data_IF_841739784673
#
_entry.id   IF_841739784673
#
_cell.length_a   1.000
_cell.length_b   1.000
_cell.length_c   1.000
_cell.angle_alpha   90.00
_cell.angle_beta   90.00
_cell.angle_gamma   90.00
#
_symmetry.space_group_name_H-M   'P 1'
#
loop_
_entity.id
_entity.type
_entity.pdbx_description
1 polymer ?
#
# COMPACT_ATOMS: atom_id res chain seq x y z
N UNK A 1 3.06 19.34 8.27
CA UNK A 1 4.04 18.06 7.97
C UNK A 1 5.14 18.06 9.26
N UNK A 2 5.99 16.98 9.60
CA UNK A 2 7.56 17.13 9.66
C UNK A 2 8.18 16.90 8.70
N UNK A 3 9.81 17.43 9.55
CA UNK A 3 10.82 17.72 8.39
C UNK A 3 11.52 16.40 8.28
N UNK A 4 11.69 15.51 7.39
CA UNK A 4 12.85 14.73 7.59
C UNK A 4 14.25 15.77 7.12
N UNK A 5 14.96 15.53 8.17
CA UNK A 5 16.79 16.20 7.65
C UNK A 5 17.48 14.61 7.28
N UNK A 6 18.77 15.67 6.82
CA UNK A 6 20.21 14.63 6.73
C UNK A 6 20.62 13.84 7.96
N UNK A 7 20.44 14.71 9.03
CA UNK A 7 20.99 13.75 10.22
C UNK A 7 19.76 12.37 10.63
N UNK A 8 18.07 12.70 10.32
CA UNK A 8 17.68 11.46 10.17
C UNK A 8 17.91 10.42 9.12
N UNK A 9 18.47 10.53 7.81
CA UNK A 9 18.79 9.43 6.89
C UNK A 9 19.96 9.21 7.40
N UNK A 10 21.10 9.38 8.15
CA UNK A 10 22.36 9.70 8.63
C UNK A 10 22.18 8.52 9.73
N UNK A 11 21.31 8.37 10.36
CA UNK A 11 20.56 8.00 11.44
C UNK A 11 19.80 6.30 11.18
N UNK A 12 19.25 6.49 10.41
CA UNK A 12 18.52 5.47 9.44
C UNK A 12 19.33 4.49 8.68
N UNK A 13 20.79 4.89 7.54
CA UNK A 13 21.65 4.41 7.04
C UNK A 13 22.13 3.43 7.82
N UNK A 14 22.70 4.44 8.93
CA UNK A 14 24.00 4.00 9.97
C UNK A 14 23.67 2.88 11.03
N UNK A 15 22.34 3.05 11.09
CA UNK A 15 21.65 1.85 12.55
C UNK A 15 21.94 0.47 11.79
N UNK A 16 22.88 -0.17 12.27
CA UNK A 16 23.27 -1.59 12.27
C UNK A 16 21.24 -2.45 12.56
N UNK A 17 20.69 -1.60 13.61
CA UNK A 17 19.40 -2.32 13.79
C UNK A 17 18.14 -2.01 12.55
N UNK A 18 18.70 -0.85 11.90
CA UNK A 18 16.90 -0.27 10.85
C UNK A 18 17.79 -0.88 9.41
N UNK A 19 18.99 -0.50 9.47
CA UNK A 19 19.14 -0.86 7.94
C UNK A 19 19.50 -2.30 7.69
N UNK A 20 20.42 -3.09 8.55
CA UNK A 20 20.38 -4.04 8.42
C UNK A 20 19.55 -5.23 8.73
N UNK A 21 18.94 -5.32 9.95
CA UNK A 21 17.70 -6.14 10.73
C UNK A 21 16.60 -6.00 10.32
N UNK A 22 16.31 -4.69 10.40
CA UNK A 22 14.61 -4.12 9.97
C UNK A 22 15.03 -4.04 8.38
N UNK A 23 15.72 -3.72 7.25
CA UNK A 23 16.05 -3.41 6.29
C UNK A 23 14.95 -2.39 5.82
N UNK A 24 15.04 -0.89 6.62
CA UNK A 24 14.55 -0.09 6.04
C UNK A 24 14.93 0.56 5.21
N UNK A 25 14.64 1.95 4.42
CA UNK A 25 14.68 1.84 3.34
C UNK A 25 16.28 2.87 3.12
N UNK A 26 16.18 3.50 4.45
CA UNK A 26 17.67 4.78 4.31
C UNK A 26 16.78 6.26 4.22
N UNK A 27 15.56 6.40 4.31
CA UNK A 27 14.95 7.47 3.25
C UNK A 27 14.47 8.67 5.19
N UNK A 28 15.24 8.14 6.53
CA UNK A 28 14.65 8.97 7.53
C UNK A 28 13.78 8.91 8.44
N UNK A 29 12.55 8.34 7.64
CA UNK A 29 11.16 8.00 8.00
C UNK A 29 11.11 7.89 9.89
N UNK A 30 11.98 6.65 9.80
CA UNK A 30 11.73 6.18 11.42
C UNK A 30 12.54 7.30 12.37
N UNK A 31 13.57 7.43 11.82
CA UNK A 31 14.41 8.94 13.04
C UNK A 31 13.48 9.85 13.15
N UNK A 32 12.94 10.26 11.65
CA UNK A 32 12.02 11.30 11.81
C UNK A 32 10.70 11.44 12.46
N UNK A 33 10.43 10.17 12.48
CA UNK A 33 8.99 9.58 13.56
C UNK A 33 9.47 9.50 14.68
N UNK A 34 10.34 9.31 15.06
CA UNK A 34 10.92 8.95 16.24
C UNK A 34 10.98 10.63 16.79
N UNK A 35 11.75 11.36 16.42
CA UNK A 35 11.59 12.87 16.71
C UNK A 35 10.30 13.64 17.13
N UNK A 36 9.41 13.54 15.75
CA UNK A 36 8.19 13.71 15.93
C UNK A 36 7.50 13.51 17.12
N UNK A 37 7.37 12.09 17.64
CA UNK A 37 6.70 11.65 18.81
C UNK A 37 6.90 12.43 19.94
N UNK A 38 9.22 12.57 20.23
CA UNK A 38 9.74 13.19 21.10
C UNK A 38 9.20 15.02 21.17
N UNK A 39 8.52 15.08 20.31
CA UNK A 39 8.47 16.98 20.26
C UNK A 39 9.61 17.19 19.49
N UNK A 40 10.41 16.94 18.76
CA UNK A 40 11.53 17.79 18.61
C UNK A 40 11.88 17.72 17.04
N UNK A 41 11.29 17.33 16.59
CA UNK A 41 11.05 17.55 15.04
C UNK A 41 10.57 18.33 14.35
N UNK A 42 11.00 19.17 13.53
CA UNK A 42 11.02 20.42 12.75
C UNK A 42 9.68 20.34 11.82
N UNK A 43 9.02 21.21 11.13
CA UNK A 43 7.87 21.78 10.95
C UNK A 43 7.78 22.11 9.28
N UNK A 44 7.27 22.07 8.28
CA UNK A 44 7.28 22.56 7.12
C UNK A 44 7.18 24.06 7.20
N UNK A 45 6.34 24.82 8.46
CA UNK A 45 5.95 26.36 8.15
C UNK A 45 7.82 26.59 8.63
N UNK A 46 8.49 25.75 8.79
CA UNK A 46 9.82 26.16 9.56
C UNK A 46 11.21 26.42 8.54
N UNK A 47 10.56 25.77 7.53
CA UNK A 47 11.36 25.78 5.94
C UNK A 47 10.85 26.88 5.58
N UNK A 48 11.75 28.12 4.99
CA UNK A 48 11.46 28.75 4.00
C UNK A 48 10.97 28.88 2.39
N UNK A 49 11.80 27.42 2.18
CA UNK A 49 12.41 27.04 0.80
C UNK A 49 10.11 26.29 0.49
N UNK A 50 9.63 26.40 1.77
CA UNK A 50 8.36 25.20 1.51
C UNK A 50 6.96 26.35 2.23
N UNK A 51 7.52 27.60 2.12
CA UNK A 51 6.34 28.32 2.41
C UNK A 51 5.48 28.89 1.34
N UNK A 52 5.43 28.69 0.21
CA UNK A 52 4.79 28.98 -0.85
C UNK A 52 3.62 28.00 -1.22
N UNK A 53 4.21 26.39 -0.90
CA UNK A 53 3.17 25.41 -0.86
C UNK A 53 2.50 24.81 0.06
N UNK A 54 2.17 26.04 1.67
CA UNK A 54 2.03 25.74 2.93
C UNK A 54 0.24 25.95 2.32
N UNK A 55 -0.29 24.91 2.84
CA UNK A 55 -1.70 24.76 2.61
C UNK A 55 -2.24 24.15 4.08
N UNK A 56 -3.54 24.54 4.81
CA UNK A 56 -4.21 23.89 5.50
C UNK A 56 -5.11 22.61 5.22
N UNK A 57 -4.48 21.04 5.03
CA UNK A 57 -5.04 20.29 3.91
C UNK A 57 -5.99 20.00 4.56
N UNK A 58 -6.44 19.80 6.01
CA UNK A 58 -7.89 19.12 6.61
C UNK A 58 -9.09 20.29 6.14
N UNK A 59 -8.61 21.71 6.00
CA UNK A 59 -9.73 22.80 5.56
C UNK A 59 -10.07 22.62 4.79
N UNK A 60 -8.68 22.74 3.58
CA UNK A 60 -9.04 22.29 2.44
C UNK A 60 -9.86 21.10 1.74
N UNK A 61 -9.80 20.06 2.34
CA UNK A 61 -10.54 18.80 2.26
C UNK A 61 -12.16 19.02 2.83
N UNK A 62 -11.98 19.60 3.84
CA UNK A 62 -13.73 20.02 4.81
C UNK A 62 -14.37 20.99 3.32
N UNK A 63 -13.76 21.85 3.06
CA UNK A 63 -14.30 22.73 2.15
C UNK A 63 -15.11 21.99 1.14
N UNK A 64 -14.05 21.24 0.07
CA UNK A 64 -14.03 20.78 -0.96
C UNK A 64 -15.25 19.33 -0.43
N UNK A 65 -15.10 18.53 0.51
CA UNK A 65 -16.31 17.77 0.77
C UNK A 65 -17.74 18.51 1.26
N UNK A 66 -17.54 19.67 1.47
CA UNK A 66 -19.10 20.43 1.72
C UNK A 66 -19.34 21.00 0.88
N UNK A 67 -18.61 21.03 -0.54
CA UNK A 67 -19.10 21.18 -1.86
C UNK A 67 -19.47 19.88 -2.90
N UNK A 68 -20.07 19.12 -2.04
CA UNK A 68 -19.90 17.43 -2.68
C UNK A 68 -18.86 17.09 -3.94
N UNK A 69 -17.49 17.71 -3.83
CA UNK A 69 -16.51 17.41 -5.00
C UNK A 69 -16.03 15.79 -4.12
N UNK A 70 -15.34 14.94 -4.76
CA UNK A 70 -14.69 13.43 -4.50
C UNK A 70 -13.70 14.21 -3.98
N UNK A 71 -13.20 13.76 -3.21
CA UNK A 71 -11.44 13.53 -2.37
C UNK A 71 -11.15 11.88 -2.37
N UNK A 72 -10.12 11.63 -3.08
CA UNK A 72 -9.02 10.97 -3.24
C UNK A 72 -7.85 10.78 -2.23
N UNK A 73 -7.86 9.60 -1.17
CA UNK A 73 -6.51 10.00 0.06
C UNK A 73 -5.87 8.45 -0.43
N UNK A 74 -4.28 8.66 -1.09
CA UNK A 74 -3.54 8.10 -1.22
C UNK A 74 -3.03 7.30 -0.02
N UNK A 75 -2.85 5.90 0.33
CA UNK A 75 -2.16 5.80 1.96
C UNK A 75 -0.48 5.17 1.35
N UNK A 76 -0.16 4.85 2.69
CA UNK A 76 1.13 4.00 2.29
C UNK A 76 1.02 3.43 3.41
N UNK A 77 2.15 2.22 4.01
CA UNK A 77 2.44 1.23 2.76
C UNK A 77 1.36 0.38 3.17
N UNK A 78 1.47 -0.82 3.07
CA UNK A 78 0.65 -2.19 2.92
C UNK A 78 0.33 -2.54 4.04
N UNK A 79 -0.53 -3.05 4.49
CA UNK A 79 -1.48 -3.32 5.68
C UNK A 79 -0.06 -4.40 6.49
N UNK A 80 0.30 -5.52 5.78
CA UNK A 80 1.62 -6.26 6.88
C UNK A 80 2.54 -5.81 7.02
N UNK A 81 2.95 -4.22 6.93
CA UNK A 81 3.81 -3.60 7.45
C UNK A 81 3.17 -2.36 8.78
N UNK A 82 2.42 -2.49 8.80
CA UNK A 82 1.66 -1.56 10.15
C UNK A 82 2.62 -1.55 11.30
N UNK A 83 2.91 -0.76 11.90
CA UNK A 83 2.98 -0.52 13.19
C UNK A 83 2.48 -1.54 14.03
N UNK A 84 1.25 -1.25 14.22
CA UNK A 84 0.64 -2.07 15.10
C UNK A 84 0.31 -3.78 14.86
N UNK A 85 -0.42 -4.04 13.61
CA UNK A 85 -1.10 -4.90 13.00
C UNK A 85 -0.27 -5.99 11.91
N UNK A 86 0.96 -4.98 12.00
CA UNK A 86 2.23 -5.78 11.16
C UNK A 86 2.78 -6.87 11.71
N UNK A 87 3.59 -7.75 10.91
CA UNK A 87 4.75 -8.43 11.66
C UNK A 87 6.11 -7.41 12.57
N UNK A 88 5.51 -7.05 13.24
CA UNK A 88 6.09 -6.19 14.43
C UNK A 88 7.73 -7.14 14.66
N UNK A 89 8.89 -7.27 14.46
CA UNK A 89 9.55 -5.52 14.52
C UNK A 89 9.75 -5.20 12.95
N UNK A 90 9.48 -6.05 12.31
CA UNK A 90 10.05 -5.80 10.57
C UNK A 90 8.29 -5.10 9.89
N UNK A 91 8.16 -4.16 10.39
CA UNK A 91 7.47 -2.96 10.44
C UNK A 91 7.65 -1.58 9.81
N UNK A 92 7.39 -0.93 9.48
CA UNK A 92 7.42 0.68 8.88
C UNK A 92 7.24 1.21 10.69
N UNK A 93 7.45 2.81 10.82
CA UNK A 93 7.54 3.61 11.38
C UNK A 93 5.68 3.54 11.99
N UNK A 94 4.90 3.72 11.32
CA UNK A 94 3.70 3.98 11.40
C UNK A 94 2.35 2.81 11.04
N UNK A 95 1.21 3.12 11.92
CA UNK A 95 0.44 2.49 11.26
C UNK A 95 0.35 3.09 9.64
N UNK A 96 -0.36 1.59 8.70
CA UNK A 96 -0.88 1.66 7.31
C UNK A 96 -2.23 1.48 7.40
N UNK A 97 -3.33 1.32 8.26
CA UNK A 97 -4.67 1.13 7.97
C UNK A 97 -4.96 2.32 7.22
N UNK A 98 -6.30 2.42 6.89
CA UNK A 98 -7.39 3.21 6.26
C UNK A 98 -7.56 4.46 7.33
N UNK A 99 -7.80 3.81 8.13
CA UNK A 99 -8.11 4.86 9.43
C UNK A 99 -7.02 5.99 10.05
N UNK A 100 -5.81 5.41 9.78
CA UNK A 100 -4.61 6.06 9.95
C UNK A 100 -4.34 6.92 8.70
N UNK A 101 -4.64 6.47 7.73
CA UNK A 101 -4.62 7.35 6.34
C UNK A 101 -5.04 8.92 6.54
N UNK A 102 -6.65 8.14 7.07
CA UNK A 102 -7.92 9.55 6.96
C UNK A 102 -7.15 10.30 8.34
N UNK A 103 -6.68 9.61 9.45
CA UNK A 103 -6.17 10.52 10.07
C UNK A 103 -4.89 11.92 9.48
N UNK A 104 -4.21 10.98 8.75
CA UNK A 104 -3.10 12.03 8.76
C UNK A 104 -3.46 13.25 7.52
N UNK A 105 -4.39 12.67 7.22
CA UNK A 105 -5.12 14.19 6.20
C UNK A 105 -6.07 14.55 6.70
N UNK A 106 -6.24 14.46 8.10
CA UNK A 106 -7.43 15.54 8.90
C UNK A 106 -9.05 14.69 9.06
N UNK A 107 -9.76 13.98 8.07
CA UNK A 107 -10.77 13.54 7.82
C UNK A 107 -11.20 12.94 8.59
N UNK A 108 -12.56 13.06 9.49
CA UNK A 108 -13.23 12.60 10.23
C UNK A 108 -13.91 10.68 9.52
N UNK A 109 -13.89 9.81 10.56
CA UNK A 109 -13.93 8.54 10.39
C UNK A 109 -15.33 8.10 9.89
N UNK A 110 -16.36 9.16 10.18
CA UNK A 110 -18.04 8.85 9.38
C UNK A 110 -18.14 9.89 8.62
N UNK A 111 -16.91 10.50 7.78
CA UNK A 111 -16.71 11.13 6.29
C UNK A 111 -16.31 9.95 5.21
N UNK A 112 -15.67 9.10 5.50
CA UNK A 112 -15.24 8.05 4.85
C UNK A 112 -15.98 6.82 4.08
N UNK A 113 -16.51 7.31 2.55
CA UNK A 113 -17.54 6.40 2.01
C UNK A 113 -16.94 5.35 1.20
N UNK A 114 -15.86 5.43 1.13
CA UNK A 114 -15.23 4.17 0.09
C UNK A 114 -13.91 3.99 0.79
N UNK A 115 -13.35 2.59 1.11
CA UNK A 115 -12.33 2.05 1.18
C UNK A 115 -11.82 1.04 0.02
N UNK A 116 -11.34 1.48 -0.41
CA UNK A 116 -10.61 0.50 -1.74
C UNK A 116 -9.18 -0.20 -1.31
N UNK A 117 -9.04 -1.06 -0.80
CA UNK A 117 -7.98 -2.33 -0.19
C UNK A 117 -7.31 -2.95 -1.56
N UNK A 118 -5.98 -2.63 -1.67
CA UNK A 118 -5.70 -3.21 -2.89
C UNK A 118 -4.77 -4.03 -2.47
N UNK A 119 -4.78 -5.25 -3.40
CA UNK A 119 -3.66 -6.67 -3.22
C UNK A 119 -3.18 -6.98 -4.45
N UNK A 120 -2.17 -7.41 -4.45
CA UNK A 120 -1.40 -8.65 -5.73
C UNK A 120 -1.57 -9.14 -5.72
N UNK A 121 -1.79 -10.03 -6.99
CA UNK A 121 -2.11 -11.42 -7.24
C UNK A 121 -1.04 -12.21 -6.52
N UNK A 122 0.13 -12.23 -6.80
CA UNK A 122 1.40 -12.01 -5.81
C UNK A 122 2.29 -11.14 -4.88
N UNK A 123 1.88 -11.45 -3.64
CA UNK A 123 2.34 -10.27 -2.50
C UNK A 123 4.24 -10.57 -2.69
N UNK A 124 4.41 -9.61 -2.22
CA UNK A 124 5.91 -8.94 -2.26
C UNK A 124 5.78 -9.04 -0.94
N UNK A 125 7.75 -9.11 -0.27
CA UNK A 125 8.07 -8.43 0.65
C UNK A 125 9.56 -8.15 0.65
N UNK A 126 10.17 -6.70 1.02
CA UNK A 126 11.23 -6.54 1.23
C UNK A 126 11.73 -6.27 2.44
N UNK A 127 13.28 -6.66 2.46
CA UNK A 127 13.93 -6.97 3.96
C UNK A 127 13.18 -8.08 4.58
N UNK A 128 13.84 -8.46 5.69
CA UNK A 128 13.55 -9.22 6.77
C UNK A 128 12.59 -9.84 7.08
N UNK A 129 12.03 -10.45 7.69
CA UNK A 129 10.59 -10.83 8.33
C UNK A 129 9.64 -11.82 7.63
N UNK A 130 8.93 -12.82 9.04
CA UNK A 130 8.45 -13.62 7.85
C UNK A 130 7.24 -13.43 6.48
N UNK A 131 7.30 -14.30 6.21
CA UNK A 131 6.74 -14.55 4.96
C UNK A 131 5.80 -15.94 4.47
N UNK A 132 4.96 -16.25 5.18
CA UNK A 132 4.04 -17.47 5.01
C UNK A 132 3.93 -18.30 3.71
N UNK A 133 3.89 -17.20 2.61
CA UNK A 133 3.40 -17.91 1.40
C UNK A 133 4.75 -17.67 0.49
N UNK A 134 5.84 -17.51 0.89
CA UNK A 134 6.95 -17.18 0.33
C UNK A 134 7.12 -18.21 -0.35
N UNK A 135 8.21 -17.86 -2.02
CA UNK A 135 8.34 -18.92 -2.82
C UNK A 135 9.88 -19.23 -2.84
N UNK A 136 10.47 -20.25 -3.48
CA UNK A 136 12.05 -20.37 -3.64
C UNK A 136 12.37 -18.49 -5.31
N UNK A 137 13.57 -17.81 -4.99
CA UNK A 137 13.89 -17.43 -5.95
C UNK A 137 13.86 -18.31 -7.14
N UNK A 138 14.63 -19.48 -7.35
CA UNK A 138 13.95 -20.42 -8.53
C UNK A 138 12.80 -20.16 -9.19
N UNK A 139 11.82 -20.59 -8.52
CA UNK A 139 10.48 -20.89 -8.69
C UNK A 139 9.79 -19.41 -9.36
N UNK A 140 10.02 -18.15 -8.45
CA UNK A 140 9.61 -17.22 -8.88
C UNK A 140 11.01 -16.60 -10.65
N UNK A 141 11.89 -17.01 -10.61
CA UNK A 141 12.68 -16.81 -11.60
C UNK A 141 12.26 -17.18 -12.59
N UNK A 142 11.80 -18.51 -13.01
CA UNK A 142 10.95 -19.30 -13.57
C UNK A 142 9.61 -18.74 -14.04
N UNK A 143 8.94 -18.03 -13.33
CA UNK A 143 7.98 -17.06 -13.34
C UNK A 143 7.59 -16.18 -14.13
N UNK A 144 9.30 -15.69 -14.21
CA UNK A 144 9.05 -14.18 -15.05
C UNK A 144 8.52 -12.54 -14.41
N UNK A 145 8.37 -13.12 -12.76
CA UNK A 145 7.61 -12.11 -11.90
C UNK A 145 7.98 -11.29 -11.08
N UNK A 146 9.75 -11.29 -11.24
CA UNK A 146 10.74 -10.47 -10.49
C UNK A 146 10.09 -9.08 -10.12
N UNK A 147 10.63 -8.73 -9.00
CA UNK A 147 10.26 -7.41 -8.79
C UNK A 147 11.34 -6.65 -8.03
N UNK A 148 11.69 -5.61 -8.02
CA UNK A 148 12.97 -5.00 -7.38
C UNK A 148 12.35 -3.51 -7.07
N UNK A 149 12.72 -3.11 -5.49
CA UNK A 149 12.30 -2.03 -4.77
C UNK A 149 13.00 -0.74 -5.86
N UNK A 150 12.07 0.41 -5.96
CA UNK A 150 12.14 1.72 -6.66
C UNK A 150 13.00 2.46 -6.01
N UNK A 151 13.52 2.23 -4.29
CA UNK A 151 14.19 3.40 -4.03
C UNK A 151 15.63 2.82 -3.77
N UNK A 152 15.61 1.87 -3.33
CA UNK A 152 16.43 0.58 -3.26
C UNK A 152 17.25 0.10 -3.64
N UNK A 153 16.59 -0.22 -4.59
CA UNK A 153 16.83 -1.73 -6.14
C UNK A 153 17.46 -2.69 -5.57
N UNK A 154 16.67 -3.33 -4.28
CA UNK A 154 16.44 -4.84 -3.59
C UNK A 154 15.55 -5.72 -4.12
N UNK A 155 16.04 -6.35 -4.46
CA UNK A 155 15.04 -7.63 -5.21
C UNK A 155 14.10 -7.77 -4.27
N UNK A 156 13.07 -8.27 -4.48
CA UNK A 156 11.79 -8.31 -3.44
C UNK A 156 11.36 -10.01 -3.39
N UNK A 157 11.50 -10.64 -2.34
CA UNK A 157 10.80 -11.39 -1.50
C UNK A 157 8.96 -11.80 -2.31
N UNK A 158 8.76 -12.78 -3.30
CA UNK A 158 7.49 -12.66 -3.73
C UNK A 158 6.83 -14.05 -3.40
N UNK A 159 5.60 -14.05 -2.69
CA UNK A 159 5.41 -15.12 -2.59
C UNK A 159 3.43 -15.36 -2.77
N UNK A 160 3.08 -16.60 -3.11
CA UNK A 160 1.79 -16.84 -3.51
C UNK A 160 0.62 -16.50 -2.57
N UNK A 161 -0.67 -16.14 -3.37
CA UNK A 161 -1.93 -15.62 -2.42
C UNK A 161 -1.81 -16.21 -1.55
N UNK A 162 -2.36 -15.25 0.01
CA UNK A 162 -2.26 -15.65 1.16
C UNK A 162 -3.78 -15.07 1.61
N UNK A 163 -4.91 -16.07 1.43
CA UNK A 163 -6.34 -15.66 1.76
C UNK A 163 -6.41 -15.34 3.42
N UNK A 164 -5.79 -15.71 4.39
CA UNK A 164 -5.63 -15.30 5.88
C UNK A 164 -5.43 -14.21 5.71
N UNK A 165 -3.86 -13.55 5.35
CA UNK A 165 -3.66 -12.33 5.73
C UNK A 165 -5.11 -11.36 4.71
N UNK A 166 -5.07 -11.64 3.41
CA UNK A 166 -5.93 -10.99 2.73
C UNK A 166 -7.36 -11.01 3.41
N UNK A 167 -7.97 -11.64 4.29
CA UNK A 167 -9.58 -11.28 4.79
C UNK A 167 -8.89 -10.61 6.18
N UNK A 168 -7.70 -10.76 6.63
CA UNK A 168 -7.48 -9.86 7.99
C UNK A 168 -7.04 -8.48 7.96
N UNK A 169 -6.31 -8.56 6.60
CA UNK A 169 -6.04 -7.03 6.33
C UNK A 169 -7.36 -6.01 5.49
N UNK A 170 -8.30 -6.87 4.90
CA UNK A 170 -9.61 -6.83 4.61
C UNK A 170 -10.59 -6.08 6.14
N UNK A 171 -10.94 -6.67 6.87
CA UNK A 171 -11.77 -6.82 7.96
C UNK A 171 -11.20 -5.30 8.92
N UNK A 172 -9.47 -5.39 9.37
CA UNK A 172 -9.35 -4.22 9.45
C UNK A 172 -9.23 -2.99 9.11
N UNK A 173 -8.91 -2.84 7.44
CA UNK A 173 -9.34 -1.73 7.02
C UNK A 173 -10.71 -1.03 6.96
N UNK A 174 -11.36 -2.04 7.08
CA UNK A 174 -13.21 -1.78 6.85
C UNK A 174 -13.31 -2.00 5.06
N UNK A 175 -12.70 -2.89 4.81
CA UNK A 175 -12.71 -2.88 3.43
C UNK A 175 -14.03 -2.58 2.68
N UNK A 176 -14.58 -1.71 1.90
CA UNK A 176 -16.07 -1.08 0.82
C UNK A 176 -15.71 -2.21 -0.28
N UNK A 177 -14.68 -2.03 -1.07
CA UNK A 177 -14.30 -2.64 -2.20
C UNK A 177 -12.62 -3.42 -2.47
N UNK A 178 -12.26 -4.16 -3.21
CA UNK A 178 -10.77 -4.52 -3.30
C UNK A 178 -10.62 -4.56 -4.86
N UNK A 179 -9.12 -4.43 -5.09
CA UNK A 179 -8.76 -3.74 -6.54
C UNK A 179 -7.45 -5.21 -6.28
N UNK A 180 -7.46 -5.61 -7.47
CA UNK A 180 -6.23 -6.43 -7.64
C UNK A 180 -5.52 -6.32 -8.73
N UNK A 181 -4.53 -6.66 -8.57
CA UNK A 181 -3.17 -6.25 -9.52
C UNK A 181 -2.57 -7.46 -9.96
N UNK A 182 -2.20 -7.62 -10.70
CA UNK A 182 -0.97 -8.33 -11.80
C UNK A 182 -1.91 -9.57 -11.89
N UNK A 183 -3.34 -9.52 -12.66
CA UNK A 183 -4.03 -10.69 -12.98
C UNK A 183 -3.34 -11.35 -14.01
N UNK A 184 -2.19 -10.43 -14.54
CA UNK A 184 -1.94 -10.96 -15.99
C UNK A 184 -0.81 -11.88 -16.04
N UNK A 185 -0.15 -11.78 -14.33
CA UNK A 185 0.57 -12.80 -13.95
C UNK A 185 0.22 -14.33 -13.25
N UNK A 186 -1.31 -14.18 -12.67
CA UNK A 186 -1.73 -15.47 -13.09
C UNK A 186 -1.93 -16.02 -14.22
N UNK A 187 -2.61 -15.60 -15.25
CA UNK A 187 -2.66 -15.59 -16.80
C UNK A 187 -2.05 -14.55 -17.82
N UNK A 188 -1.26 -15.05 -18.43
CA UNK A 188 -0.67 -14.12 -19.12
C UNK A 188 -1.68 -13.69 -20.71
N UNK A 189 -2.59 -14.37 -20.79
CA UNK A 189 -3.62 -14.58 -21.71
C UNK A 189 -4.17 -13.16 -21.22
N UNK A 190 -4.51 -12.88 -20.17
CA UNK A 190 -5.53 -11.68 -19.52
C UNK A 190 -4.70 -10.22 -19.82
N UNK A 191 -3.39 -10.64 -20.12
CA UNK A 191 -2.59 -9.22 -20.72
C UNK A 191 -3.07 -8.06 -21.48
N UNK A 192 -3.68 -7.21 -20.68
CA UNK A 192 -4.14 -5.70 -21.65
C UNK A 192 -5.49 -5.65 -21.36
N UNK A 193 -6.28 -7.18 -21.16
CA UNK A 193 -7.80 -7.29 -20.99
C UNK A 193 -8.42 -5.86 -20.42
N UNK A 194 -9.62 -5.51 -21.17
CA UNK A 194 -10.09 -4.49 -20.43
C UNK A 194 -11.78 -4.52 -20.05
N UNK A 195 -12.15 -5.58 -20.77
CA UNK A 195 -13.67 -6.56 -20.17
C UNK A 195 -13.62 -7.07 -19.20
N UNK A 196 -14.34 -7.39 -18.22
CA UNK A 196 -14.21 -8.98 -17.87
C UNK A 196 -14.39 -10.34 -17.72
N UNK A 197 -15.82 -10.05 -19.35
CA UNK A 197 -16.18 -11.09 -19.63
C UNK A 197 -14.84 -11.88 -20.52
N UNK A 198 -13.89 -11.23 -20.87
CA UNK A 198 -12.72 -11.50 -21.84
C UNK A 198 -11.88 -12.04 -20.80
N UNK A 199 -11.83 -11.93 -19.82
CA UNK A 199 -10.96 -12.85 -18.47
C UNK A 199 -11.11 -14.60 -19.26
N UNK A 200 -10.02 -15.02 -18.90
CA UNK A 200 -9.99 -16.45 -18.96
C UNK A 200 -10.27 -17.42 -17.56
N UNK A 201 -11.08 -18.10 -17.71
CA UNK A 201 -11.94 -18.85 -16.41
C UNK A 201 -10.62 -18.93 -15.55
N UNK A 202 -9.47 -18.92 -15.67
CA UNK A 202 -8.16 -19.26 -14.83
C UNK A 202 -8.08 -18.28 -13.89
N UNK A 203 -8.45 -16.92 -14.46
CA UNK A 203 -8.03 -15.37 -13.90
C UNK A 203 -9.53 -15.78 -13.06
N UNK A 204 -11.01 -15.49 -13.66
CA UNK A 204 -12.22 -15.54 -13.08
C UNK A 204 -12.22 -16.53 -11.55
N UNK A 205 -11.71 -17.66 -11.78
CA UNK A 205 -11.45 -18.74 -10.66
C UNK A 205 -10.89 -18.32 -9.60
N UNK A 206 -9.79 -17.23 -9.50
CA UNK A 206 -8.55 -16.97 -8.71
C UNK A 206 -9.57 -15.60 -8.52
N UNK A 207 -9.99 -14.56 -9.23
CA UNK A 207 -11.07 -13.30 -8.81
C UNK A 207 -12.16 -13.74 -7.78
N UNK A 208 -12.60 -15.01 -7.83
CA UNK A 208 -13.87 -15.27 -7.15
C UNK A 208 -13.20 -16.07 -6.16
N UNK A 209 -11.92 -16.53 -5.38
CA UNK A 209 -11.29 -17.08 -4.51
C UNK A 209 -11.12 -15.90 -3.59
N UNK A 210 -10.32 -14.95 -4.32
CA UNK A 210 -9.97 -13.83 -3.62
C UNK A 210 -11.25 -12.78 -3.35
N UNK A 211 -12.17 -12.88 -3.76
CA UNK A 211 -13.36 -12.62 -3.34
C UNK A 211 -14.16 -13.13 -1.71
N UNK A 212 -14.35 -14.41 -2.32
CA UNK A 212 -14.26 -15.28 -0.45
C UNK A 212 -13.53 -15.02 0.51
N UNK A 213 -12.26 -15.04 -0.09
CA UNK A 213 -11.34 -14.74 1.19
C UNK A 213 -11.38 -13.46 1.69
N UNK A 214 -11.26 -12.28 1.01
CA UNK A 214 -11.29 -11.00 1.23
C UNK A 214 -12.42 -10.33 2.34
N UNK A 215 -13.61 -11.06 1.66
CA UNK A 215 -15.06 -11.13 2.02
C UNK A 215 -15.82 -9.75 1.04
N UNK A 216 -15.18 -9.09 0.17
CA UNK A 216 -15.88 -7.97 -0.32
C UNK A 216 -15.45 -8.13 -1.91
N UNK A 217 -16.40 -7.23 -2.50
CA UNK A 217 -15.64 -7.24 -3.80
C UNK A 217 -14.81 -6.53 -4.72
N UNK A 218 -14.36 -7.82 -5.69
CA UNK A 218 -13.10 -7.00 -6.25
C UNK A 218 -13.76 -6.26 -7.69
N UNK A 219 -13.75 -4.83 -7.39
CA UNK A 219 -14.40 -3.66 -8.28
C UNK A 219 -13.35 -3.79 -9.27
N UNK A 220 -12.11 -3.44 -8.87
CA UNK A 220 -10.88 -2.73 -9.76
C UNK A 220 -9.52 -4.21 -10.44
N UNK A 221 -9.87 -4.57 -11.46
CA UNK A 221 -8.63 -5.59 -11.68
C UNK A 221 -7.52 -5.46 -12.89
N UNK A 222 -6.13 -4.53 -12.13
CA UNK A 222 -5.05 -4.43 -13.19
C UNK A 222 -4.70 -5.55 -13.97
N UNK A 223 -4.89 -5.57 -15.56
CA UNK A 223 -4.31 -6.33 -16.40
C UNK A 223 -2.83 -6.18 -16.98
N UNK A 224 -1.88 -4.91 -16.43
CA UNK A 224 -0.86 -4.98 -17.28
C UNK A 224 -0.63 -3.26 -16.51
N UNK A 225 0.85 -2.94 -16.89
CA UNK A 225 1.33 -2.12 -16.21
C UNK A 225 0.71 -0.72 -16.76
N UNK A 226 -0.18 -0.35 -17.80
CA UNK A 226 -0.74 0.25 -18.45
C UNK A 226 -1.99 1.06 -17.88
N UNK A 227 -2.24 2.65 -17.73
CA UNK A 227 -3.09 2.99 -17.01
C UNK A 227 -4.22 2.68 -17.94
N UNK A 228 -4.24 1.98 -19.09
CA UNK A 228 -5.42 1.48 -19.67
C UNK A 228 -5.86 0.44 -19.48
N UNK A 229 -4.82 -0.29 -19.04
CA UNK A 229 -4.96 -1.72 -18.61
C UNK A 229 -5.48 -2.14 -17.25
N UNK A 230 -7.07 -1.76 -17.09
CA UNK A 230 -7.42 -1.69 -16.43
C UNK A 230 -8.82 -2.75 -16.68
N UNK A 231 -9.39 -3.50 -15.64
CA UNK A 231 -11.16 -3.71 -15.98
C UNK A 231 -11.78 -2.59 -14.40
N UNK A 232 -13.00 -2.34 -14.88
CA UNK A 232 -13.19 -1.51 -13.57
C UNK A 232 -14.85 -2.22 -13.92
N UNK A 233 -15.57 -2.25 -12.82
CA UNK A 233 -16.68 -2.75 -12.29
C UNK A 233 -17.49 -2.33 -11.77
N UNK A 234 -16.81 -1.25 -10.98
CA UNK A 234 -17.27 -0.55 -9.81
C UNK A 234 -19.17 -0.16 -10.20
N UNK A 235 -19.61 0.26 -11.20
CA UNK A 235 -20.79 0.77 -11.38
C UNK A 235 -21.73 -1.06 -11.44
N UNK A 236 -21.14 -1.81 -11.51
CA UNK A 236 -21.88 -2.98 -12.04
C UNK A 236 -22.69 -3.70 -10.42
N UNK A 237 -21.42 -3.06 -9.57
CA UNK A 237 -22.03 -3.82 -7.94
C UNK A 237 -22.62 -3.06 -7.15
N UNK A 238 -23.27 -1.74 -7.78
CA UNK A 238 -24.08 -0.86 -7.24
C UNK A 238 -25.67 -1.15 -7.07
#
# INVERSE_FOLDING_TARGET
>A
CGIITEDHIARDKGSAHLAKKIGSTGSGCGPANSDRVMRTSPQAKDVPELAEYLLDVPKAIDDALKLNQNVLLEGTQGFGISLYYGTYPFVTSKDTSASQIAADNGVGPTRIDDVVVVFKAYPTRVGEGPFSTEMTAEKSDAMGIQEFGTVTHRKRRIGGWDGEMARYSAMINGCTQAAITGIDRIDKDCFGITEYAKLTKKAKDFIKQAEEDIGCPVALISTGPEITQIIDIRDELK
#
